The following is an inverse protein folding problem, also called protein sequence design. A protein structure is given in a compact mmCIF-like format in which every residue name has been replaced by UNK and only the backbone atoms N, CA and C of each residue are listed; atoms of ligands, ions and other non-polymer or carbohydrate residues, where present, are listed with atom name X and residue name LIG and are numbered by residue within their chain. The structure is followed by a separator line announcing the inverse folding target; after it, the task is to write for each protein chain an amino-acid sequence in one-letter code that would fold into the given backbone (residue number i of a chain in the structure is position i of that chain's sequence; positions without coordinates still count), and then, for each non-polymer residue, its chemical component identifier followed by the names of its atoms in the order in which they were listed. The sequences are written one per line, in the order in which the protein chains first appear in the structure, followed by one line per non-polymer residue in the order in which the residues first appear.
data_IF_508131681797
#
_entry.id   IF_508131681797
#
_cell.length_a   1.000
_cell.length_b   1.000
_cell.length_c   1.000
_cell.angle_alpha   90.00
_cell.angle_beta   90.00
_cell.angle_gamma   90.00
#
_symmetry.space_group_name_H-M   'P 1'
#
loop_
_entity.id
_entity.type
_entity.pdbx_description
1 polymer ?
#
# COMPACT_ATOMS: atom_id res chain seq x y z
N UNK A 1 -43.98 -28.94 -15.35
CA UNK A 1 -44.84 -28.65 -16.89
C UNK A 1 -44.38 -27.83 -17.13
N UNK A 2 -43.68 -28.17 -18.50
CA UNK A 2 -43.02 -27.53 -19.63
C UNK A 2 -44.05 -26.72 -20.42
N UNK A 3 -43.70 -25.28 -20.74
CA UNK A 3 -43.77 -24.81 -21.82
C UNK A 3 -43.49 -23.32 -21.81
N UNK A 4 -42.39 -22.22 -22.22
CA UNK A 4 -42.66 -22.31 -23.63
C UNK A 4 -41.42 -21.50 -24.17
N UNK A 5 -40.86 -21.89 -25.49
CA UNK A 5 -40.65 -21.21 -26.26
C UNK A 5 -38.99 -20.59 -26.63
N UNK A 6 -38.42 -21.21 -27.71
CA UNK A 6 -36.85 -21.54 -28.35
C UNK A 6 -36.67 -20.28 -29.23
N UNK A 7 -35.97 -19.76 -29.29
CA UNK A 7 -34.99 -19.13 -30.27
C UNK A 7 -34.95 -17.80 -30.66
N UNK A 8 -33.80 -17.31 -30.22
CA UNK A 8 -32.68 -16.41 -31.01
C UNK A 8 -31.63 -16.38 -30.79
N UNK A 9 -30.79 -16.76 -31.85
CA UNK A 9 -29.61 -17.08 -31.84
C UNK A 9 -28.56 -15.82 -31.81
N UNK A 10 -27.31 -15.89 -30.79
CA UNK A 10 -26.59 -15.41 -30.57
C UNK A 10 -25.45 -15.83 -30.67
N UNK A 11 -25.02 -16.83 -31.81
CA UNK A 11 -23.05 -16.94 -31.81
C UNK A 11 -22.53 -15.96 -32.07
N UNK A 12 -21.66 -15.27 -30.37
CA UNK A 12 -21.23 -15.06 -30.64
C UNK A 12 -19.29 -16.00 -30.58
N UNK A 13 -19.03 -15.83 -32.05
CA UNK A 13 -17.59 -16.69 -32.25
C UNK A 13 -16.72 -15.30 -32.08
N UNK A 14 -15.65 -15.83 -31.01
CA UNK A 14 -14.32 -14.85 -31.08
C UNK A 14 -13.71 -14.81 -29.79
N UNK A 15 -12.47 -15.32 -29.28
CA UNK A 15 -11.40 -15.70 -28.58
C UNK A 15 -10.65 -15.85 -27.89
N UNK A 16 -10.08 -17.19 -28.24
CA UNK A 16 -8.97 -17.78 -26.95
C UNK A 16 -8.46 -16.76 -26.94
N UNK A 17 -8.79 -15.43 -25.76
CA UNK A 17 -7.47 -14.42 -25.94
C UNK A 17 -7.53 -13.53 -24.80
N UNK A 18 -8.18 -13.79 -23.57
CA UNK A 18 -8.15 -12.91 -22.72
C UNK A 18 -7.47 -13.57 -21.53
N UNK A 19 -6.19 -12.95 -21.24
CA UNK A 19 -5.62 -12.94 -20.16
C UNK A 19 -6.31 -13.08 -18.42
N UNK A 20 -6.40 -14.03 -18.33
CA UNK A 20 -6.59 -14.34 -16.50
C UNK A 20 -5.19 -13.60 -15.98
N UNK A 21 -4.77 -12.87 -15.90
CA UNK A 21 -3.78 -12.09 -14.85
C UNK A 21 -4.30 -11.93 -13.89
N UNK A 22 -4.97 -12.91 -12.99
CA UNK A 22 -5.20 -13.00 -11.79
C UNK A 22 -4.20 -11.69 -10.82
N UNK A 23 -4.51 -10.50 -10.80
CA UNK A 23 -4.08 -9.67 -10.08
C UNK A 23 -4.67 -9.99 -8.53
N UNK A 24 -3.37 -10.88 -7.95
CA UNK A 24 -3.09 -11.29 -6.53
C UNK A 24 -3.56 -10.06 -5.88
N UNK A 25 -4.95 -10.34 -5.68
CA UNK A 25 -5.36 -9.39 -4.38
C UNK A 25 -4.30 -9.23 -3.43
N UNK A 26 -3.28 -8.04 -3.96
CA UNK A 26 -2.15 -7.58 -2.82
C UNK A 26 -3.12 -6.81 -1.96
N UNK A 27 -3.53 -7.28 -0.76
CA UNK A 27 -3.86 -6.80 0.46
C UNK A 27 -2.94 -5.23 1.04
N UNK A 28 -3.18 -4.31 0.13
CA UNK A 28 -1.69 -3.69 0.32
C UNK A 28 -1.41 -3.76 2.18
N UNK A 29 -0.47 -3.37 2.53
CA UNK A 29 -0.29 -3.19 4.11
C UNK A 29 -0.64 -1.71 3.87
N UNK A 30 -1.89 -1.35 4.68
CA UNK A 30 -2.13 0.17 4.85
C UNK A 30 -1.51 1.21 4.29
N UNK A 31 -1.26 1.67 2.89
CA UNK A 31 -0.05 2.55 2.65
C UNK A 31 0.19 4.08 3.15
N UNK A 32 1.42 3.32 4.42
CA UNK A 32 1.10 4.20 5.40
C UNK A 32 2.16 5.62 4.44
N UNK A 33 2.08 6.60 4.34
CA UNK A 33 3.04 7.88 3.74
C UNK A 33 3.92 8.05 4.92
N UNK A 34 4.97 8.34 5.14
CA UNK A 34 5.81 9.43 6.13
C UNK A 34 6.48 10.21 4.60
N UNK A 35 6.82 11.87 5.99
CA UNK A 35 7.45 12.95 4.96
C UNK A 35 8.50 13.29 6.53
N UNK A 36 9.11 13.38 5.84
CA UNK A 36 10.62 14.10 7.11
C UNK A 36 11.60 14.80 6.33
N UNK A 37 12.07 15.90 6.81
CA UNK A 37 13.19 16.38 6.28
C UNK A 37 14.08 15.92 5.61
N UNK A 38 14.93 15.86 4.26
CA UNK A 38 15.54 14.68 3.72
C UNK A 38 15.31 13.58 4.01
N UNK A 39 13.72 12.91 3.88
CA UNK A 39 13.51 11.61 4.01
C UNK A 39 14.11 11.30 2.52
N UNK A 40 15.04 9.89 2.28
CA UNK A 40 15.25 9.18 1.15
C UNK A 40 14.30 8.27 0.79
N UNK A 41 13.77 7.27 2.38
CA UNK A 41 13.17 6.00 2.47
C UNK A 41 12.32 5.86 3.70
N UNK A 42 11.26 5.53 3.47
CA UNK A 42 10.31 5.22 4.83
C UNK A 42 9.55 4.27 4.69
N UNK A 43 9.45 3.10 5.54
CA UNK A 43 8.50 2.16 5.72
C UNK A 43 7.94 2.13 7.18
N UNK A 44 6.50 2.26 7.27
CA UNK A 44 5.39 1.96 8.41
C UNK A 44 4.79 0.62 8.18
N UNK A 45 4.76 -0.08 8.88
CA UNK A 45 3.87 -1.08 9.17
C UNK A 45 2.69 -1.20 10.10
N UNK A 46 2.45 -0.28 10.38
CA UNK A 46 1.15 0.34 11.78
C UNK A 46 1.81 -0.61 12.90
N UNK A 47 3.00 -0.65 13.32
CA UNK A 47 3.94 -0.78 14.75
C UNK A 47 4.31 0.44 16.02
N UNK A 48 4.79 0.06 16.59
CA UNK A 48 5.50 1.05 17.32
C UNK A 48 6.73 1.54 17.31
N UNK A 49 7.13 1.04 16.00
CA UNK A 49 8.24 1.85 15.16
C UNK A 49 8.30 1.94 13.47
N UNK A 50 8.67 2.58 13.23
CA UNK A 50 8.73 3.36 12.00
C UNK A 50 9.89 3.26 11.19
N UNK A 51 10.39 2.19 10.05
CA UNK A 51 11.55 2.62 9.76
C UNK A 51 12.01 3.63 8.75
N UNK A 52 13.00 4.92 9.14
CA UNK A 52 13.47 6.17 8.38
C UNK A 52 14.71 5.92 7.91
N UNK A 53 14.79 6.43 6.39
CA UNK A 53 16.19 6.81 6.05
C UNK A 53 16.07 7.65 5.07
N UNK A 54 17.38 8.38 6.30
CA UNK A 54 17.29 10.19 5.91
C UNK A 54 18.89 10.21 4.98
N UNK A 55 18.86 11.26 4.09
CA UNK A 55 19.39 11.84 3.09
C UNK A 55 21.08 11.99 3.90
N UNK A 56 22.42 11.61 3.47
CA UNK A 56 23.45 11.85 4.56
C UNK A 56 23.84 10.89 5.41
N UNK A 57 22.71 9.71 5.82
CA UNK A 57 23.07 8.80 6.08
C UNK A 57 23.29 7.22 5.54
N UNK A 58 24.13 6.57 5.51
CA UNK A 58 24.74 5.03 4.69
C UNK A 58 23.47 4.21 5.37
N UNK A 59 22.62 4.22 6.49
CA UNK A 59 21.76 3.12 6.32
C UNK A 59 20.84 3.47 6.95
N UNK A 60 19.19 3.15 6.43
CA UNK A 60 18.16 3.67 7.71
C UNK A 60 18.16 3.08 8.99
N UNK A 61 17.20 3.18 10.08
CA UNK A 61 16.55 2.64 11.21
C UNK A 61 15.43 2.78 11.44
N UNK A 62 15.35 2.09 12.51
CA UNK A 62 13.99 1.84 13.35
C UNK A 62 13.83 2.79 14.33
N UNK A 63 12.79 3.19 13.72
CA UNK A 63 12.93 4.52 15.14
C UNK A 63 11.49 4.56 15.84
N UNK A 64 11.63 4.96 17.25
CA UNK A 64 9.97 4.58 18.07
C UNK A 64 9.08 5.93 17.92
N UNK A 65 7.90 5.71 17.27
CA UNK A 65 7.02 6.73 16.95
C UNK A 65 5.76 6.33 17.81
N UNK A 66 5.17 7.86 18.03
CA UNK A 66 3.65 8.36 18.58
C UNK A 66 2.56 8.15 18.08
N UNK A 67 1.76 7.00 17.57
CA UNK A 67 0.52 6.91 17.42
C UNK A 67 -0.54 8.21 17.83
N UNK A 68 -0.72 9.12 16.72
CA UNK A 68 -2.11 10.10 17.01
C UNK A 68 -3.39 9.29 16.34
N UNK A 69 -4.18 8.60 16.36
CA UNK A 69 -4.97 8.17 15.20
C UNK A 69 -4.69 7.59 14.01
N UNK A 70 -4.91 8.81 13.09
CA UNK A 70 -4.06 7.83 11.64
C UNK A 70 -3.07 8.81 10.77
N UNK A 71 -2.53 9.48 11.95
CA UNK A 71 -1.09 10.50 12.19
C UNK A 71 -0.14 9.66 13.32
N UNK A 72 0.92 9.15 12.48
CA UNK A 72 2.02 8.76 13.50
C UNK A 72 3.20 9.68 13.23
N UNK A 73 3.88 10.50 14.63
CA UNK A 73 5.30 11.11 14.24
C UNK A 73 6.15 10.17 15.23
N UNK A 74 7.63 10.60 14.68
CA UNK A 74 8.25 10.26 15.30
C UNK A 74 9.91 11.24 15.05
N UNK A 75 11.03 10.61 16.18
CA UNK A 75 11.87 11.53 15.69
C UNK A 75 13.31 10.63 15.72
N UNK A 76 13.90 11.07 14.60
CA UNK A 76 15.40 9.83 14.22
C UNK A 76 16.28 10.85 15.10
N UNK A 77 17.26 9.68 15.48
CA UNK A 77 18.63 10.25 16.54
C UNK A 77 19.43 11.33 16.16
N UNK A 78 18.83 11.92 15.18
CA UNK A 78 19.80 13.26 14.53
C UNK A 78 18.73 14.56 15.21
N UNK A 79 17.67 13.95 15.50
CA UNK A 79 16.70 15.16 15.84
C UNK A 79 15.54 15.52 14.83
N UNK A 80 15.54 15.22 13.81
CA UNK A 80 14.81 15.22 12.40
C UNK A 80 13.37 14.47 12.68
N UNK A 81 12.18 15.36 12.73
CA UNK A 81 10.83 14.80 12.96
C UNK A 81 10.34 14.28 11.66
N UNK A 82 9.68 13.17 11.72
CA UNK A 82 9.00 12.33 10.71
C UNK A 82 7.43 12.19 11.32
N UNK A 83 6.63 12.10 10.23
CA UNK A 83 5.34 12.22 9.91
C UNK A 83 4.60 11.50 9.42
N UNK A 84 4.16 9.74 9.68
CA UNK A 84 3.77 8.66 8.48
C UNK A 84 1.91 9.09 8.86
N UNK A 85 1.23 9.08 7.63
CA UNK A 85 -0.19 9.00 7.77
C UNK A 85 -0.78 7.84 7.01
N UNK A 86 -1.70 7.07 7.32
CA UNK A 86 -2.45 6.10 6.68
C UNK A 86 -3.10 6.84 5.76
N UNK A 87 -3.02 6.67 4.13
CA UNK A 87 -4.43 6.66 3.13
C UNK A 87 -4.87 6.13 3.38
#
# INVERSE_FOLDING_TARGET
MVRAIIWLTACIIGAPGIAAAQTKQDTKPASWTCSASGLQASEYKGGDAAYIHLVGYSSGNYYPVEKKGNVVTGVTSNGTKFTCRSS
#
